data_IF_148392923827
#
_entry.id   IF_148392923827
#
_cell.length_a   1.000
_cell.length_b   1.000
_cell.length_c   1.000
_cell.angle_alpha   90.00
_cell.angle_beta   90.00
_cell.angle_gamma   90.00
#
_symmetry.space_group_name_H-M   'P 1'
#
loop_
_entity.id
_entity.type
_entity.pdbx_description
1 polymer ?
#
# COMPACT_ATOMS: atom_id res chain seq x y z
N UNK A 1 7.02 -11.38 -30.10
CA UNK A 1 7.35 -10.48 -29.76
C UNK A 1 5.85 -9.37 -29.67
N UNK A 2 5.27 -8.94 -28.54
CA UNK A 2 4.25 -8.89 -28.33
C UNK A 2 4.66 -7.16 -28.39
N UNK A 3 3.63 -6.56 -29.71
CA UNK A 3 3.81 -5.54 -30.42
C UNK A 3 3.40 -4.04 -29.20
N UNK A 4 4.32 -3.80 -28.13
CA UNK A 4 4.38 -2.38 -27.42
C UNK A 4 3.95 -0.98 -28.16
N UNK A 5 4.38 -1.09 -29.77
CA UNK A 5 4.49 0.22 -30.12
C UNK A 5 2.28 0.72 -29.98
N UNK A 6 1.88 0.02 -30.69
CA UNK A 6 0.16 0.17 -30.37
C UNK A 6 -0.43 0.72 -28.92
N UNK A 7 0.46 0.36 -27.71
CA UNK A 7 -0.10 0.96 -26.75
C UNK A 7 0.65 2.32 -26.14
N UNK A 8 1.46 2.96 -27.68
CA UNK A 8 2.37 4.12 -27.19
C UNK A 8 1.40 5.73 -28.15
N UNK A 9 1.01 5.19 -28.92
CA UNK A 9 -0.13 5.87 -29.66
C UNK A 9 -1.40 6.05 -29.11
N UNK A 10 -1.70 7.16 -28.31
CA UNK A 10 -2.90 7.92 -28.28
C UNK A 10 -2.30 8.55 -26.72
N UNK A 11 -2.14 10.37 -27.12
CA UNK A 11 -2.43 11.29 -26.06
C UNK A 11 -3.74 10.73 -24.85
N UNK A 12 -4.02 10.07 -24.36
CA UNK A 12 -5.09 9.25 -23.70
C UNK A 12 -5.53 10.49 -22.95
N UNK A 13 -6.51 11.04 -23.02
CA UNK A 13 -6.99 12.07 -21.96
C UNK A 13 -6.99 11.02 -20.37
N UNK A 14 -6.15 11.39 -19.39
CA UNK A 14 -5.97 10.65 -17.93
C UNK A 14 -7.10 11.49 -17.25
N UNK A 15 -8.22 11.80 -17.94
CA UNK A 15 -9.32 12.11 -16.87
C UNK A 15 -10.33 11.19 -16.69
N UNK A 16 -10.61 10.90 -15.70
CA UNK A 16 -11.52 9.82 -15.20
C UNK A 16 -12.92 10.35 -15.24
N UNK A 17 -13.21 11.34 -15.77
CA UNK A 17 -14.69 12.56 -15.94
C UNK A 17 -14.97 12.58 -17.15
N UNK A 18 -14.31 11.47 -17.81
CA UNK A 18 -14.68 11.58 -19.27
C UNK A 18 -14.64 9.95 -20.10
N UNK A 19 -15.41 9.74 -20.89
CA UNK A 19 -15.59 8.91 -21.55
C UNK A 19 -15.96 7.42 -20.59
N UNK A 20 -15.67 6.32 -20.81
CA UNK A 20 -16.37 4.74 -20.52
C UNK A 20 -15.87 4.65 -19.31
N UNK A 21 -17.06 4.69 -17.79
CA UNK A 21 -16.59 4.52 -16.66
C UNK A 21 -16.06 2.94 -16.09
N UNK A 22 -16.25 1.79 -17.28
CA UNK A 22 -15.78 0.65 -16.82
C UNK A 22 -14.30 0.38 -17.63
N UNK A 23 -14.42 1.27 -18.76
CA UNK A 23 -12.87 1.38 -19.58
C UNK A 23 -11.92 2.08 -18.98
N UNK A 24 -12.31 3.35 -18.17
CA UNK A 24 -11.47 4.20 -17.53
C UNK A 24 -10.91 3.20 -16.26
N UNK A 25 -11.87 2.78 -15.16
CA UNK A 25 -11.38 2.12 -14.33
C UNK A 25 -10.45 1.04 -14.38
N UNK A 26 -10.69 0.16 -15.32
CA UNK A 26 -10.22 -1.27 -15.84
C UNK A 26 -9.14 -0.50 -16.05
N UNK A 27 -8.66 0.22 -17.42
CA UNK A 27 -7.21 0.71 -17.76
C UNK A 27 -5.86 1.14 -16.57
N UNK A 28 -6.60 1.96 -15.46
CA UNK A 28 -6.54 2.49 -14.27
C UNK A 28 -5.65 1.74 -13.74
N UNK A 29 -6.40 0.57 -13.29
CA UNK A 29 -6.12 -0.63 -12.40
C UNK A 29 -4.99 -1.64 -12.69
N UNK A 30 -5.00 -1.71 -14.12
CA UNK A 30 -4.35 -2.75 -14.80
C UNK A 30 -2.77 -2.40 -14.68
N UNK A 31 -2.20 -1.36 -15.19
CA UNK A 31 -1.03 -0.86 -14.65
C UNK A 31 -0.92 -0.72 -13.22
N UNK A 32 -0.92 -0.49 -12.40
CA UNK A 32 -1.32 -0.75 -10.98
C UNK A 32 -0.90 -2.00 -10.30
N UNK A 33 -1.53 -2.61 -10.99
CA UNK A 33 -1.83 -4.66 -10.53
C UNK A 33 -0.16 -4.79 -11.31
N UNK A 34 0.47 -4.36 -12.26
CA UNK A 34 1.21 -4.93 -12.68
C UNK A 34 3.08 -4.57 -11.58
N UNK A 35 2.65 -3.29 -11.70
CA UNK A 35 3.40 -2.55 -10.68
C UNK A 35 3.66 -2.92 -9.01
N UNK A 36 2.42 -3.29 -8.64
CA UNK A 36 2.22 -4.10 -7.31
C UNK A 36 3.05 -5.48 -7.32
N UNK A 37 2.76 -6.04 -8.66
CA UNK A 37 3.22 -7.32 -9.01
C UNK A 37 4.67 -7.54 -9.46
N UNK A 38 5.23 -6.30 -9.60
CA UNK A 38 6.68 -6.24 -10.05
C UNK A 38 7.23 -5.80 -8.80
N UNK A 39 6.79 -4.61 -8.44
CA UNK A 39 7.34 -4.64 -6.80
C UNK A 39 7.65 -6.32 -5.90
N UNK A 40 6.31 -6.94 -6.07
CA UNK A 40 7.00 -8.09 -5.15
C UNK A 40 7.65 -8.93 -5.55
N UNK A 41 7.99 -9.07 -6.92
CA UNK A 41 8.74 -10.09 -7.39
C UNK A 41 10.25 -9.45 -6.96
N UNK A 42 10.42 -8.09 -7.22
CA UNK A 42 11.45 -7.45 -6.78
C UNK A 42 11.74 -7.58 -5.59
N UNK A 43 11.09 -7.30 -4.40
CA UNK A 43 11.44 -7.94 -3.35
C UNK A 43 11.61 -8.78 -2.89
N UNK A 44 10.92 -10.25 -3.50
CA UNK A 44 11.55 -11.15 -3.14
C UNK A 44 12.64 -11.62 -4.01
N UNK A 45 13.13 -11.16 -5.22
CA UNK A 45 14.43 -11.28 -5.55
C UNK A 45 15.70 -11.06 -4.82
N UNK A 46 15.28 -9.36 -4.41
CA UNK A 46 16.22 -8.86 -3.47
C UNK A 46 16.73 -9.88 -1.96
N UNK A 47 15.44 -10.33 -1.44
CA UNK A 47 15.42 -11.49 -0.31
C UNK A 47 16.46 -12.59 -0.92
N UNK A 48 16.38 -13.17 -1.82
CA UNK A 48 17.14 -14.62 -2.42
C UNK A 48 18.15 -13.87 -2.75
N UNK A 49 18.84 -13.05 -3.11
CA UNK A 49 20.11 -11.95 -3.58
C UNK A 49 20.98 -12.44 -1.95
N UNK A 50 20.60 -11.51 -1.44
CA UNK A 50 20.94 -11.33 0.23
C UNK A 50 21.07 -12.53 1.25
N UNK A 51 19.75 -13.64 0.74
CA UNK A 51 20.10 -14.94 1.31
C UNK A 51 20.79 -16.03 0.99
N UNK A 52 21.17 -16.11 -0.52
CA UNK A 52 21.87 -16.71 -1.08
C UNK A 52 23.43 -16.43 -0.95
N UNK A 53 23.82 -14.74 -0.64
CA UNK A 53 25.42 -14.47 -1.07
C UNK A 53 25.59 -14.00 -0.23
N UNK A 54 25.13 -13.35 0.93
CA UNK A 54 25.30 -13.19 2.26
C UNK A 54 24.92 -13.83 3.52
N UNK A 55 24.41 -14.98 3.16
CA UNK A 55 23.75 -15.91 4.57
C UNK A 55 23.03 -15.48 5.11
N UNK A 56 22.33 -16.69 6.40
CA UNK A 56 21.36 -16.20 6.95
C UNK A 56 21.47 -15.41 8.39
N UNK A 57 22.74 -14.91 8.24
CA UNK A 57 22.54 -13.58 9.22
C UNK A 57 22.58 -12.34 9.07
N UNK A 58 22.75 -12.01 7.42
CA UNK A 58 22.09 -10.90 6.69
C UNK A 58 20.83 -10.91 6.30
N UNK A 59 20.14 -12.11 5.59
CA UNK A 59 18.63 -12.25 5.96
C UNK A 59 18.06 -11.86 7.41
N UNK A 60 18.15 -12.67 8.05
CA UNK A 60 17.62 -12.17 9.58
C UNK A 60 17.73 -10.56 9.84
N UNK A 61 18.51 -9.87 9.39
CA UNK A 61 19.45 -8.39 9.36
C UNK A 61 18.05 -7.84 8.81
N UNK A 62 17.66 -7.89 7.48
CA UNK A 62 16.55 -7.49 6.90
C UNK A 62 15.44 -7.79 7.29
N UNK A 63 15.52 -9.17 7.43
CA UNK A 63 13.92 -9.24 8.05
C UNK A 63 13.35 -8.86 8.76
N UNK A 64 14.33 -8.59 10.31
CA UNK A 64 13.98 -7.97 11.15
C UNK A 64 13.96 -6.37 11.32
N UNK A 65 14.36 -5.78 9.96
CA UNK A 65 14.23 -4.62 9.65
C UNK A 65 13.06 -3.97 9.02
N UNK A 66 12.13 -4.95 8.17
CA UNK A 66 11.37 -4.87 7.23
C UNK A 66 10.55 -4.72 7.82
N UNK A 67 9.58 -4.81 8.77
CA UNK A 67 8.51 -4.78 9.85
C UNK A 67 8.38 -3.01 9.91
N UNK A 68 9.46 -2.32 10.36
CA UNK A 68 9.44 -1.03 10.72
C UNK A 68 9.84 -0.21 9.76
N UNK A 69 10.61 -0.90 8.49
CA UNK A 69 9.96 -0.04 7.48
C UNK A 69 8.77 -0.18 6.55
N UNK A 70 7.97 -1.13 6.42
CA UNK A 70 6.87 -1.37 6.29
C UNK A 70 6.17 -0.40 6.91
N UNK A 71 5.83 -0.65 8.13
CA UNK A 71 5.27 0.95 9.30
C UNK A 71 5.51 2.09 8.21
N UNK A 72 7.27 2.27 8.12
CA UNK A 72 6.85 4.09 8.02
C UNK A 72 6.75 4.09 6.73
N UNK A 73 6.72 3.14 5.45
CA UNK A 73 6.23 3.44 4.49
C UNK A 73 5.07 3.70 4.53
N UNK A 74 4.03 2.06 5.03
CA UNK A 74 2.56 2.44 4.82
C UNK A 74 2.24 3.64 5.49
N UNK A 75 2.93 4.19 6.25
CA UNK A 75 2.17 5.51 7.17
C UNK A 75 2.23 7.20 5.94
N UNK A 76 3.20 6.59 4.62
CA UNK A 76 4.19 7.92 4.14
C UNK A 76 3.33 7.45 2.92
N UNK A 77 2.89 6.09 2.32
CA UNK A 77 2.06 5.91 1.32
C UNK A 77 0.68 6.34 1.65
N UNK A 78 0.00 6.28 3.15
CA UNK A 78 -1.65 6.88 3.41
C UNK A 78 -1.33 8.69 3.23
N UNK A 79 -0.63 9.19 3.54
CA UNK A 79 -0.13 10.31 3.34
C UNK A 79 0.20 11.08 2.04
N UNK A 80 0.70 10.36 1.20
CA UNK A 80 0.41 10.11 -0.31
C UNK A 80 -0.83 9.98 -0.72
N UNK A 81 -1.65 9.12 -0.91
CA UNK A 81 -2.80 8.58 -1.14
C UNK A 81 -3.63 9.89 -0.44
N UNK A 82 -3.78 10.37 0.75
CA UNK A 82 -4.82 11.43 0.95
C UNK A 82 -4.53 12.44 0.24
N UNK A 83 -2.81 13.31 0.07
CA UNK A 83 -2.66 14.22 -0.77
C UNK A 83 -3.13 13.70 -2.50
N UNK A 84 -3.18 12.50 -2.83
CA UNK A 84 -3.76 12.06 -3.70
C UNK A 84 -5.21 12.66 -4.38
N UNK A 85 -6.10 12.52 -2.52
CA UNK A 85 -7.05 12.44 -2.59
C UNK A 85 -7.61 14.07 -3.63
N UNK A 86 -7.18 14.99 -2.64
CA UNK A 86 -6.97 16.62 -2.83
C UNK A 86 -6.53 16.85 -4.33
N UNK A 87 -5.42 16.83 -5.09
CA UNK A 87 -5.33 17.08 -6.11
C UNK A 87 -6.72 16.42 -7.18
N UNK A 88 -6.59 15.21 -7.25
CA UNK A 88 -7.71 14.56 -7.85
C UNK A 88 -8.70 15.05 -7.82
N UNK A 89 -9.26 15.87 -6.92
CA UNK A 89 -10.24 16.41 -6.78
C UNK A 89 -10.55 18.13 -7.88
N UNK A 90 -9.09 18.79 -7.23
CA UNK A 90 -8.91 19.83 -8.07
C UNK A 90 -8.56 19.71 -9.44
N UNK A 91 -8.04 18.46 -9.91
CA UNK A 91 -8.29 17.91 -10.94
C UNK A 91 -9.19 17.56 -11.98
N UNK A 92 -10.18 17.15 -10.91
CA UNK A 92 -11.69 17.07 -11.74
C UNK A 92 -12.58 17.98 -12.07
N UNK A 93 -12.39 19.04 -10.85
CA UNK A 93 -12.52 20.43 -11.13
C UNK A 93 -12.10 21.30 -11.82
N UNK A 94 -10.99 20.82 -12.86
CA UNK A 94 -10.53 21.42 -13.91
C UNK A 94 -9.95 22.90 -13.06
N UNK A 95 -9.69 23.25 -12.11
CA UNK A 95 -9.26 24.03 -11.31
C UNK A 95 -7.65 24.45 -11.19
N UNK A 96 -6.93 25.04 -12.32
CA UNK A 96 -5.47 24.84 -12.49
C UNK A 96 -4.51 25.73 -11.08
N UNK A 97 -5.16 27.02 -10.46
CA UNK A 97 -4.85 27.40 -9.32
C UNK A 97 -4.77 26.32 -8.05
N UNK A 98 -5.64 25.82 -7.54
CA UNK A 98 -5.75 24.96 -6.65
C UNK A 98 -5.04 23.73 -6.72
N UNK A 99 -4.99 23.04 -7.82
CA UNK A 99 -4.35 22.24 -8.71
C UNK A 99 -3.09 22.30 -8.36
N UNK A 100 -2.02 23.39 -8.92
CA UNK A 100 -1.13 23.72 -8.73
C UNK A 100 0.08 23.80 -7.11
N UNK A 101 -0.93 24.56 -6.48
CA UNK A 101 -0.76 24.97 -4.95
C UNK A 101 -0.95 23.27 -4.62
N UNK A 102 -1.93 22.73 -4.87
CA UNK A 102 -1.79 21.13 -3.78
C UNK A 102 -1.01 19.99 -4.42
N UNK A 103 -0.05 20.33 -5.76
CA UNK A 103 0.94 19.96 -6.10
C UNK A 103 1.86 20.46 -5.10
N UNK A 104 2.52 21.39 -5.32
CA UNK A 104 3.37 22.06 -4.71
C UNK A 104 3.77 21.93 -3.23
N UNK A 105 2.21 22.21 -2.93
CA UNK A 105 2.41 21.83 -1.29
C UNK A 105 2.53 20.03 -0.93
N UNK A 106 2.42 19.48 -1.57
CA UNK A 106 2.36 18.02 -1.67
C UNK A 106 3.87 17.82 -1.74
N UNK A 107 4.62 17.88 -2.57
CA UNK A 107 6.11 18.42 -2.44
C UNK A 107 6.65 18.68 -1.69
N UNK A 108 6.30 19.68 -1.17
CA UNK A 108 7.10 20.73 -0.10
C UNK A 108 7.30 19.65 0.97
N UNK A 109 5.95 19.02 1.34
CA UNK A 109 5.96 18.25 2.57
C UNK A 109 6.34 17.31 2.76
N UNK A 110 6.41 16.58 1.05
CA UNK A 110 7.39 15.14 0.77
C UNK A 110 9.10 15.64 1.40
N UNK A 111 9.76 16.80 0.78
CA UNK A 111 10.61 17.12 0.95
C UNK A 111 10.83 17.31 3.10
N UNK A 112 10.28 17.79 3.44
CA UNK A 112 10.42 17.63 4.54
C UNK A 112 10.11 16.94 5.28
N UNK A 113 9.28 16.15 5.17
CA UNK A 113 8.98 15.13 5.78
C UNK A 113 9.86 13.66 5.68
N UNK A 114 10.34 13.41 4.43
CA UNK A 114 11.58 12.92 3.79
C UNK A 114 13.06 12.93 4.57
N UNK A 115 13.40 13.83 4.48
CA UNK A 115 14.49 14.86 5.53
C UNK A 115 14.68 14.44 7.22
N UNK A 116 12.96 14.88 7.05
CA UNK A 116 12.82 14.36 8.69
C UNK A 116 13.62 13.27 9.30
N UNK A 117 12.61 12.07 8.34
CA UNK A 117 12.79 10.96 8.34
C UNK A 117 14.38 10.45 8.60
N UNK A 118 15.19 10.81 7.14
CA UNK A 118 16.65 10.30 7.29
C UNK A 118 17.23 10.48 8.57
N UNK A 119 16.98 12.06 8.98
CA UNK A 119 17.53 12.06 9.88
C UNK A 119 16.77 11.36 11.33
N UNK A 120 15.86 11.50 11.67
CA UNK A 120 15.21 10.72 12.60
C UNK A 120 15.25 9.52 12.82
N UNK A 121 15.54 8.54 11.40
CA UNK A 121 15.81 7.30 10.84
C UNK A 121 17.01 6.79 11.78
N UNK A 122 18.09 7.76 11.28
CA UNK A 122 19.65 7.21 11.02
C UNK A 122 19.78 7.23 12.59
N UNK A 123 19.36 8.56 13.26
CA UNK A 123 19.44 8.57 15.47
C UNK A 123 19.14 7.81 15.55
N UNK A 124 17.70 7.17 15.52
CA UNK A 124 16.92 6.32 16.39
C UNK A 124 16.91 4.79 15.70
N UNK A 125 17.64 4.41 14.87
CA UNK A 125 18.05 3.05 14.40
C UNK A 125 18.27 1.92 15.48
N UNK A 126 19.59 2.38 16.07
CA UNK A 126 19.89 1.28 17.04
C UNK A 126 19.42 1.40 18.06
N UNK A 127 18.93 2.59 18.39
CA UNK A 127 17.89 2.59 19.63
C UNK A 127 16.60 1.53 19.55
N UNK A 128 15.59 1.61 18.19
CA UNK A 128 14.64 1.04 17.62
C UNK A 128 14.87 -0.54 17.98
N UNK A 129 16.18 -0.59 17.29
CA UNK A 129 16.46 -2.35 17.26
C UNK A 129 16.89 -3.35 18.68
N UNK A 130 17.92 -2.10 19.45
CA UNK A 130 17.86 -2.81 20.69
C UNK A 130 16.57 -2.61 21.22
N UNK A 131 15.50 -1.94 21.38
CA UNK A 131 14.03 -1.93 22.03
C UNK A 131 13.72 -3.13 21.60
N UNK A 132 13.72 -3.28 20.27
CA UNK A 132 12.71 -4.43 19.67
C UNK A 132 13.41 -5.87 19.81
N UNK A 133 14.78 -6.11 21.07
CA UNK A 133 15.25 -7.05 21.44
C UNK A 133 15.79 -7.63 20.02
N UNK A 134 16.51 -7.03 19.50
CA UNK A 134 17.17 -7.75 18.17
C UNK A 134 18.35 -8.71 18.88
N UNK A 135 18.75 -9.91 18.26
CA UNK A 135 19.57 -10.44 18.96
C UNK A 135 21.10 -10.34 18.55
N UNK A 136 21.86 -10.19 19.62
CA UNK A 136 23.48 -9.46 19.57
C UNK A 136 24.14 -9.85 18.48
N UNK A 137 23.87 -11.03 18.15
CA UNK A 137 24.75 -11.91 17.05
C UNK A 137 24.30 -10.65 15.36
N UNK A 138 23.33 -10.35 15.75
CA UNK A 138 22.77 -9.73 14.29
C UNK A 138 22.25 -8.09 13.97
N UNK A 139 22.38 -8.40 15.30
CA UNK A 139 21.83 -6.48 16.16
C UNK A 139 22.87 -5.19 14.72
N UNK A 140 24.40 -5.69 14.76
CA UNK A 140 25.63 -5.05 14.43
C UNK A 140 25.12 -4.62 12.32
N UNK A 141 24.79 -5.60 11.73
CA UNK A 141 24.15 -5.71 10.52
C UNK A 141 23.20 -5.34 10.57
N UNK A 142 22.15 -5.45 11.20
CA UNK A 142 20.85 -5.03 11.31
C UNK A 142 20.88 -3.36 11.49
N UNK A 143 21.65 -2.86 12.07
CA UNK A 143 22.16 -1.11 12.35
C UNK A 143 22.42 -0.89 10.96
N UNK A 144 23.47 -1.50 10.55
CA UNK A 144 23.79 -0.56 9.19
C UNK A 144 22.83 -0.84 8.02
N UNK A 145 22.00 -1.78 8.23
CA UNK A 145 21.33 -1.87 6.88
C UNK A 145 19.97 -0.88 7.32
N UNK A 146 19.74 -0.83 8.47
CA UNK A 146 18.87 0.05 8.94
C UNK A 146 19.04 1.42 8.45
N UNK A 147 19.81 1.89 9.17
CA UNK A 147 20.61 3.27 9.06
C UNK A 147 21.25 3.59 7.80
N UNK A 148 21.77 2.89 6.41
CA UNK A 148 21.50 2.88 5.39
C UNK A 148 20.65 3.10 4.66
N UNK A 149 19.19 2.29 4.66
CA UNK A 149 17.90 2.67 4.31
C UNK A 149 17.39 3.67 4.92
N UNK A 150 17.74 4.26 5.90
CA UNK A 150 17.41 5.72 6.45
C UNK A 150 17.74 7.09 5.55
N UNK A 151 18.94 6.50 5.39
CA UNK A 151 19.62 7.71 4.27
C UNK A 151 19.14 7.86 3.00
N UNK A 152 18.48 6.59 2.50
CA UNK A 152 17.81 6.58 1.44
C UNK A 152 16.54 6.84 1.80
N UNK A 153 15.85 7.13 2.83
CA UNK A 153 14.16 7.94 3.07
C UNK A 153 13.85 8.55 2.24
N UNK A 154 14.72 10.03 1.89
CA UNK A 154 14.43 11.03 0.95
C UNK A 154 13.80 10.79 -0.06
N UNK A 155 14.46 9.56 -0.99
CA UNK A 155 14.38 9.00 -2.27
C UNK A 155 12.89 8.18 -1.98
N UNK A 156 12.60 7.73 -0.75
CA UNK A 156 11.82 6.76 -1.39
C UNK A 156 10.07 7.65 -1.07
N UNK A 157 10.43 8.48 0.05
CA UNK A 157 9.10 9.29 -0.05
C UNK A 157 8.77 10.17 -0.82
N UNK A 158 9.88 10.92 -1.51
CA UNK A 158 9.47 11.82 -2.79
C UNK A 158 9.09 10.76 -3.72
N UNK A 159 9.64 9.56 -4.29
CA UNK A 159 8.89 8.62 -5.43
C UNK A 159 7.30 8.67 -4.88
N UNK A 160 7.16 8.10 -4.02
CA UNK A 160 5.83 7.29 -3.38
C UNK A 160 4.91 9.19 -3.88
N UNK A 161 5.59 9.84 -3.10
CA UNK A 161 4.98 11.53 -3.33
C UNK A 161 4.60 11.78 -5.02
N UNK A 162 4.99 11.62 -5.66
CA UNK A 162 5.21 12.14 -6.77
C UNK A 162 4.41 10.84 -8.18
N UNK A 163 4.55 9.72 -7.50
CA UNK A 163 3.57 8.42 -7.78
C UNK A 163 2.29 8.55 -6.97
N UNK A 164 1.78 9.21 -6.05
CA UNK A 164 0.52 10.01 -5.81
C UNK A 164 0.14 10.75 -6.57
N UNK A 165 0.67 11.50 -6.84
CA UNK A 165 0.46 12.72 -7.55
C UNK A 165 0.22 12.51 -9.22
N UNK A 166 1.09 11.20 -9.70
CA UNK A 166 0.76 10.96 -11.05
C UNK A 166 -0.87 9.59 -11.04
N UNK A 167 -0.86 9.32 -10.31
CA UNK A 167 -1.98 8.86 -9.80
C UNK A 167 -3.32 9.50 -9.88
N UNK A 168 -3.23 10.68 -8.88
CA UNK A 168 -4.25 10.97 -8.56
C UNK A 168 -4.55 11.50 -10.11
N UNK A 169 -3.74 12.00 -11.13
CA UNK A 169 -4.08 12.44 -12.52
C UNK A 169 -4.87 11.48 -13.50
N UNK A 170 -4.73 10.62 -13.00
CA UNK A 170 -5.42 8.90 -13.44
C UNK A 170 -3.84 8.59 -14.44
N UNK A 171 -2.47 8.41 -14.45
CA UNK A 171 -1.82 8.12 -14.97
C UNK A 171 -1.33 7.50 -13.62
N UNK A 172 -1.44 5.75 -14.58
CA UNK A 172 -0.70 4.60 -13.98
C UNK A 172 0.49 4.15 -14.58
N UNK A 173 0.51 4.63 -15.58
CA UNK A 173 1.31 3.86 -16.82
C UNK A 173 3.12 4.17 -16.32
N UNK A 174 3.51 5.45 -16.44
CA UNK A 174 4.47 6.17 -16.21
C UNK A 174 5.05 5.81 -14.83
N UNK A 175 4.62 5.45 -13.63
CA UNK A 175 4.68 5.12 -12.17
C UNK A 175 5.52 3.65 -12.27
N UNK A 176 4.18 2.61 -13.04
CA UNK A 176 4.63 1.40 -13.64
C UNK A 176 6.31 1.25 -14.33
N UNK A 177 6.63 2.35 -15.44
CA UNK A 177 7.76 2.32 -16.11
C UNK A 177 8.97 2.39 -15.45
N UNK A 178 8.30 3.83 -14.77
CA UNK A 178 9.85 4.14 -13.49
C UNK A 178 9.83 2.91 -12.75
N UNK A 179 9.13 2.19 -11.99
CA UNK A 179 9.30 0.78 -11.49
C UNK A 179 10.23 0.08 -11.36
N UNK A 180 10.07 -0.54 -12.81
CA UNK A 180 10.34 -1.21 -13.59
C UNK A 180 11.99 -1.07 -14.02
N UNK A 181 12.22 0.37 -14.26
CA UNK A 181 13.66 0.58 -14.72
C UNK A 181 14.50 0.81 -13.05
N UNK A 182 13.89 0.90 -11.73
CA UNK A 182 14.31 0.97 -10.71
C UNK A 182 14.58 -0.13 -10.31
N UNK A 183 13.67 -1.13 -10.81
CA UNK A 183 14.06 -2.32 -10.38
C UNK A 183 15.10 -2.81 -10.65
N UNK A 184 15.46 -2.67 -12.04
CA UNK A 184 16.50 -3.21 -12.81
C UNK A 184 17.65 -2.63 -12.36
N UNK A 185 17.73 -1.62 -11.81
CA UNK A 185 18.76 -0.56 -11.15
C UNK A 185 19.32 -1.60 -10.11
N UNK A 186 18.09 -1.16 -9.04
CA UNK A 186 18.16 -2.02 -8.44
C UNK A 186 18.94 -3.58 -7.94
N UNK A 187 18.52 -5.04 -8.85
CA UNK A 187 18.98 -6.10 -8.72
C UNK A 187 20.27 -5.63 -9.16
N UNK A 188 20.82 -5.05 -10.42
CA UNK A 188 21.90 -4.51 -10.99
C UNK A 188 23.26 -4.40 -9.96
N UNK A 189 22.61 -3.55 -8.92
CA UNK A 189 23.57 -3.01 -8.14
C UNK A 189 23.61 -3.67 -6.88
N UNK A 190 22.42 -4.77 -6.69
CA UNK A 190 22.85 -5.48 -5.72
C UNK A 190 23.59 -6.67 -5.64
N UNK A 191 23.91 -6.87 -7.35
CA UNK A 191 24.91 -8.22 -7.67
C UNK A 191 26.09 -7.44 -7.79
N UNK A 192 26.40 -6.15 -8.13
CA UNK A 192 27.54 -5.51 -8.58
C UNK A 192 28.36 -5.13 -6.95
N UNK A 193 27.14 -4.85 -5.74
CA UNK A 193 28.34 -4.28 -4.95
C UNK A 193 28.26 -5.67 -3.75
N UNK A 194 27.42 -6.78 -3.96
CA UNK A 194 27.75 -8.10 -3.21
C UNK A 194 28.55 -8.87 -3.96
N UNK A 195 28.36 -9.20 -5.08
CA UNK A 195 29.38 -9.76 -5.71
C UNK A 195 30.63 -9.71 -6.33
N UNK A 196 30.77 -8.08 -7.03
CA UNK A 196 31.83 -7.43 -7.78
C UNK A 196 32.49 -6.58 -6.25
N UNK A 197 32.25 -6.28 -5.15
CA UNK A 197 33.37 -5.37 -4.21
C UNK A 197 33.02 -6.18 -3.07
N UNK A 198 32.61 -7.21 -3.33
CA UNK A 198 31.99 -7.83 -1.84
C UNK A 198 31.45 -7.40 -0.46
N UNK A 199 30.94 -6.34 -0.76
CA UNK A 199 29.90 -5.64 0.14
C UNK A 199 29.25 -6.36 1.17
N UNK A 200 28.97 -6.06 2.31
CA UNK A 200 28.30 -6.54 3.60
C UNK A 200 26.55 -6.19 3.24
N UNK A 201 25.64 -6.71 4.31
CA UNK A 201 24.19 -6.30 4.18
C UNK A 201 23.98 -4.45 4.05
N UNK A 202 24.94 -3.92 4.42
CA UNK A 202 23.97 -2.03 3.93
C UNK A 202 24.48 -1.93 2.65
N UNK A 203 25.24 -3.03 1.76
CA UNK A 203 25.16 -2.67 0.15
C UNK A 203 23.37 -3.01 -0.20
N UNK A 204 22.96 -3.78 -0.05
CA UNK A 204 21.38 -4.26 -0.43
C UNK A 204 20.46 -2.65 -0.38
N UNK A 205 20.78 -2.33 1.05
CA UNK A 205 20.07 -1.21 1.59
C UNK A 205 20.13 -0.37 0.77
N UNK A 206 22.02 0.02 0.02
CA UNK A 206 22.86 1.01 -0.74
C UNK A 206 21.96 1.18 -2.33
N UNK A 207 21.87 -0.06 -2.51
CA UNK A 207 21.04 -0.47 -3.72
C UNK A 207 19.60 -0.09 -4.19
N UNK A 208 18.89 -0.27 -2.57
CA UNK A 208 17.46 0.17 -2.48
C UNK A 208 17.42 1.44 -2.71
N UNK A 209 18.18 1.97 -1.72
CA UNK A 209 18.13 3.86 -1.81
C UNK A 209 18.44 4.45 -3.11
N UNK A 210 19.24 4.02 -3.96
CA UNK A 210 20.09 4.07 -5.18
C UNK A 210 18.51 4.38 -6.16
N UNK A 211 18.22 3.16 -6.04
CA UNK A 211 17.46 2.49 -6.88
C UNK A 211 15.77 3.76 -6.71
N UNK A 212 15.29 3.89 -5.65
CA UNK A 212 14.38 4.84 -5.11
C UNK A 212 14.80 6.33 -5.11
N UNK A 213 16.03 6.66 -5.19
CA UNK A 213 16.31 8.03 -5.86
C UNK A 213 15.80 8.01 -7.23
N UNK A 214 16.77 6.99 -7.88
CA UNK A 214 16.38 6.71 -9.33
C UNK A 214 15.27 7.13 -9.81
N UNK A 215 14.12 6.46 -9.36
CA UNK A 215 12.31 6.35 -9.98
C UNK A 215 12.16 7.78 -9.58
N UNK A 216 12.54 8.15 -8.15
CA UNK A 216 12.05 9.81 -7.88
C UNK A 216 12.10 10.66 -8.78
N UNK A 217 13.87 10.70 -9.17
CA UNK A 217 14.00 11.40 -10.30
C UNK A 217 13.39 11.32 -11.54
N UNK A 218 12.83 10.20 -11.73
CA UNK A 218 12.37 10.12 -13.34
C UNK A 218 10.72 10.60 -13.32
N UNK A 219 10.19 9.92 -12.04
CA UNK A 219 9.42 10.98 -12.14
C UNK A 219 9.02 12.15 -12.10
N UNK A 220 10.12 13.12 -11.30
CA UNK A 220 10.04 14.50 -11.01
C UNK A 220 10.17 14.54 -12.09
N UNK A 221 11.14 14.61 -13.07
CA UNK A 221 11.23 15.19 -14.41
C UNK A 221 10.47 14.29 -15.88
N UNK A 222 9.71 14.00 -15.00
CA UNK A 222 8.28 13.57 -15.95
C UNK A 222 7.16 14.66 -15.25
N UNK A 223 6.67 14.75 -14.16
CA UNK A 223 5.65 15.75 -14.09
C UNK A 223 6.75 17.18 -14.22
N UNK A 224 8.02 17.72 -14.28
CA UNK A 224 8.53 19.01 -15.09
C UNK A 224 8.39 19.08 -16.32
N UNK A 225 8.35 17.70 -17.26
CA UNK A 225 8.46 18.04 -18.50
C UNK A 225 6.89 18.04 -19.32
N UNK A 226 5.91 17.38 -17.99
CA UNK A 226 4.38 17.98 -18.88
C UNK A 226 3.79 18.85 -19.41
N UNK A 227 2.78 19.04 -20.24
CA UNK A 227 2.89 20.21 -20.80
C UNK A 227 0.94 20.55 -20.23
N UNK A 228 0.63 19.78 -19.31
CA UNK A 228 -0.67 19.50 -18.46
C UNK A 228 -0.79 20.70 -17.48
N UNK A 229 -2.17 20.73 -16.64
CA UNK A 229 -1.89 21.63 -15.58
C UNK A 229 -1.49 20.95 -14.47
N UNK A 230 -1.02 20.21 -14.31
CA UNK A 230 -0.63 18.94 -13.25
C UNK A 230 0.99 19.26 -13.16
N UNK A 231 1.73 20.23 -14.07
CA UNK A 231 3.29 20.39 -14.25
C UNK A 231 3.85 20.55 -12.84
N UNK A 232 4.85 20.44 -12.49
CA UNK A 232 5.37 20.38 -10.88
C UNK A 232 6.46 21.29 -11.71
N UNK A 233 6.88 22.75 -11.36
CA UNK A 233 7.63 23.76 -11.28
C UNK A 233 8.75 23.97 -10.23
N UNK A 234 9.70 23.20 -10.01
CA UNK A 234 10.15 23.85 -8.80
C UNK A 234 10.61 25.03 -7.92
N UNK A 235 10.73 26.22 -8.63
CA UNK A 235 10.62 27.74 -8.63
C UNK A 235 9.26 27.95 -7.49
N UNK A 236 7.89 26.89 -7.38
CA UNK A 236 6.70 27.32 -6.94
C UNK A 236 6.25 26.16 -5.86
N UNK A 237 7.63 25.85 -5.64
CA UNK A 237 7.40 24.87 -4.12
C UNK A 237 7.53 25.57 -3.14
N UNK A 238 6.46 25.25 -2.28
CA UNK A 238 5.88 26.13 -1.67
C UNK A 238 4.86 25.47 -0.38
N UNK A 239 4.84 26.13 0.88
CA UNK A 239 3.56 25.69 1.51
C UNK A 239 1.98 26.94 1.47
N UNK A 240 1.31 25.87 0.98
CA UNK A 240 -0.25 26.61 1.28
C UNK A 240 -0.34 26.23 2.33
N UNK A 241 -1.26 27.19 3.19
CA UNK A 241 -1.65 26.27 4.80
C UNK A 241 -3.34 25.96 4.50
N UNK A 242 -4.03 26.15 3.58
CA UNK A 242 -5.34 25.67 3.18
C UNK A 242 -5.03 24.61 2.45
N UNK A 243 -4.26 24.16 1.62
CA UNK A 243 -3.46 22.62 1.20
C UNK A 243 -3.18 22.36 1.80
N UNK A 244 -2.22 22.35 2.67
CA UNK A 244 -1.95 21.49 4.11
C UNK A 244 -2.40 20.96 4.69
N UNK A 245 -3.42 21.62 5.20
CA UNK A 245 -4.35 21.09 5.98
C UNK A 245 -5.45 20.22 5.37
N UNK A 246 -5.94 20.45 4.27
CA UNK A 246 -6.30 19.49 3.44
C UNK A 246 -6.08 17.82 3.00
N UNK A 247 -4.56 18.41 2.83
CA UNK A 247 -3.61 17.24 2.70
C UNK A 247 -3.48 16.31 3.97
N UNK A 248 -3.13 16.88 5.39
CA UNK A 248 -2.97 16.35 6.85
C UNK A 248 -4.49 15.77 7.31
N UNK A 249 -6.14 16.06 6.96
CA UNK A 249 -6.95 15.91 7.30
C UNK A 249 -7.24 14.37 6.40
N UNK A 250 -6.41 14.24 5.08
CA UNK A 250 -7.05 12.87 4.35
C UNK A 250 -5.68 12.03 4.23
N UNK A 251 -4.43 12.75 4.70
CA UNK A 251 -2.92 11.77 4.69
C UNK A 251 -3.07 11.56 5.75
N UNK A 252 -2.99 12.01 6.96
CA UNK A 252 -2.79 11.35 8.53
C UNK A 252 -3.88 10.59 8.96
N UNK A 253 -4.99 10.15 9.12
CA UNK A 253 -5.36 9.21 8.90
C UNK A 253 -5.53 8.27 7.93
N UNK A 254 -5.47 8.16 6.86
CA UNK A 254 -4.91 7.50 5.79
C UNK A 254 -3.58 6.51 6.40
N UNK A 255 -2.41 7.09 6.71
CA UNK A 255 -1.27 6.55 7.23
C UNK A 255 -1.57 6.13 8.31
N UNK A 256 -2.31 6.46 9.44
CA UNK A 256 -2.49 5.96 10.84
C UNK A 256 -3.42 4.52 10.94
N UNK A 257 -3.90 4.79 9.99
CA UNK A 257 -4.87 3.24 9.52
C UNK A 257 -3.67 2.20 9.11
N UNK A 258 -3.13 2.32 7.96
CA UNK A 258 -2.10 1.42 7.37
C UNK A 258 -1.34 0.97 8.84
N UNK A 259 -0.51 2.00 9.43
CA UNK A 259 0.16 1.83 10.66
C UNK A 259 -0.81 0.65 11.74
N UNK A 260 -1.79 1.31 12.07
CA UNK A 260 -2.26 0.39 13.16
C UNK A 260 -2.88 -1.05 12.51
N UNK A 261 -3.38 -1.40 11.65
CA UNK A 261 -3.43 -2.33 10.94
C UNK A 261 -2.44 -3.51 11.14
N UNK A 262 -1.06 -2.38 11.06
CA UNK A 262 0.32 -3.45 10.81
C UNK A 262 0.29 -4.00 12.13
N UNK A 263 0.49 -3.41 12.99
CA UNK A 263 0.41 -3.58 14.40
C UNK A 263 -0.51 -4.43 14.95
N UNK A 264 -1.99 -4.57 14.52
CA UNK A 264 -2.78 -5.47 14.56
C UNK A 264 -2.61 -7.04 13.92
N UNK A 265 -1.71 -6.75 13.17
CA UNK A 265 -1.28 -7.96 12.34
C UNK A 265 -0.04 -8.65 13.42
N UNK A 266 0.61 -7.99 13.98
CA UNK A 266 1.72 -8.09 14.58
C UNK A 266 1.59 -9.29 15.71
N UNK A 267 0.63 -8.27 16.42
CA UNK A 267 -0.65 -9.00 17.95
C UNK A 267 -0.96 -10.79 17.46
N UNK A 268 -1.99 -10.42 16.38
CA UNK A 268 -2.11 -11.73 15.87
C UNK A 268 -1.34 -12.77 15.07
N UNK A 269 -0.29 -12.79 14.89
CA UNK A 269 1.10 -13.42 14.72
C UNK A 269 1.66 -13.95 16.03
N UNK A 270 1.80 -12.74 16.79
CA UNK A 270 2.62 -13.63 17.78
C UNK A 270 1.41 -14.87 18.68
N UNK A 271 0.05 -15.05 18.15
CA UNK A 271 -0.49 -15.74 19.09
C UNK A 271 -0.81 -16.95 18.19
N UNK A 272 -0.71 -16.62 16.99
CA UNK A 272 -0.33 -17.84 15.98
C UNK A 272 1.11 -18.56 16.54
N UNK A 273 1.77 -17.73 16.91
CA UNK A 273 3.63 -18.35 17.13
C UNK A 273 3.25 -19.06 18.53
N UNK A 274 2.54 -18.84 19.45
CA UNK A 274 2.33 -19.67 20.56
C UNK A 274 1.61 -21.15 20.26
N UNK A 275 1.13 -21.44 19.00
CA UNK A 275 0.80 -22.63 18.80
C UNK A 275 1.80 -23.65 17.86
N UNK A 276 2.86 -23.00 18.17
CA UNK A 276 4.33 -23.45 17.73
C UNK A 276 5.04 -23.54 16.33
N UNK A 277 6.28 -24.26 15.72
CA UNK A 277 6.77 -23.59 14.66
C UNK A 277 5.92 -24.23 13.59
N UNK A 278 5.39 -25.63 13.28
CA UNK A 278 4.88 -25.74 12.11
C UNK A 278 3.36 -24.78 11.74
N UNK A 279 2.79 -24.43 12.97
CA UNK A 279 1.74 -23.77 12.86
C UNK A 279 2.34 -22.36 12.53
N UNK A 280 3.11 -21.51 12.88
CA UNK A 280 3.97 -20.54 12.30
C UNK A 280 4.55 -20.51 11.05
N UNK A 281 4.95 -21.66 10.44
CA UNK A 281 5.62 -22.08 9.22
C UNK A 281 4.24 -21.66 8.38
N UNK A 282 3.07 -22.90 8.56
CA UNK A 282 2.20 -22.76 7.73
C UNK A 282 1.20 -21.83 7.40
N UNK A 283 1.05 -20.99 8.78
CA UNK A 283 -0.07 -19.66 7.92
C UNK A 283 1.27 -18.75 7.64
N UNK A 284 2.52 -18.44 7.83
CA UNK A 284 3.33 -17.66 7.11
C UNK A 284 3.61 -18.30 5.60
N UNK A 285 3.81 -19.32 5.05
CA UNK A 285 3.37 -19.97 3.70
C UNK A 285 1.74 -19.63 3.09
N UNK A 286 0.68 -19.35 3.83
CA UNK A 286 -0.35 -18.99 3.58
C UNK A 286 -0.45 -17.45 3.12
N UNK A 287 0.42 -16.74 4.36
CA UNK A 287 0.46 -15.35 4.31
C UNK A 287 1.33 -14.68 2.83
N UNK A 288 2.07 -15.66 2.69
CA UNK A 288 2.78 -15.39 1.20
C UNK A 288 1.52 -15.20 0.02
N UNK A 289 0.39 -16.26 0.20
CA UNK A 289 -0.44 -16.86 -1.04
C UNK A 289 -1.26 -15.50 -0.66
N UNK A 290 -1.50 -15.12 0.43
CA UNK A 290 -2.95 -14.31 0.94
C UNK A 290 -1.86 -12.85 -0.04
N UNK A 291 -0.78 -12.33 0.11
CA UNK A 291 0.05 -11.18 -0.30
C UNK A 291 -0.17 -10.64 -1.73
N UNK A 292 0.04 -11.74 -2.13
CA UNK A 292 -0.38 -11.70 -4.13
C UNK A 292 -2.01 -11.74 -3.95
N UNK A 293 -3.01 -12.59 -3.50
CA UNK A 293 -4.18 -12.28 -3.95
C UNK A 293 -4.44 -11.28 -3.13
N UNK A 294 -4.10 -10.44 -2.36
CA UNK A 294 -4.65 -8.69 -1.98
C UNK A 294 -4.19 -7.59 -3.27
N UNK A 295 -3.16 -8.01 -4.11
CA UNK A 295 -2.63 -7.01 -5.04
C UNK A 295 -4.21 -5.98 -5.77
N UNK A 296 -4.83 -7.27 -6.17
CA UNK A 296 -6.29 -6.80 -7.22
C UNK A 296 -6.91 -6.06 -6.36
N UNK A 297 -7.19 -6.41 -5.13
CA UNK A 297 -7.90 -5.49 -4.65
C UNK A 297 -7.58 -4.16 -4.43
N UNK A 298 -6.30 -4.15 -4.05
CA UNK A 298 -5.48 -2.76 -3.06
C UNK A 298 -5.57 -1.94 -4.43
N UNK A 299 -5.09 -2.75 -6.22
CA UNK A 299 -5.80 -1.77 -7.30
C UNK A 299 -7.16 -1.38 -7.46
N UNK A 300 -8.31 -1.73 -7.35
CA UNK A 300 -9.27 -1.23 -7.43
C UNK A 300 -9.47 -0.02 -6.33
N UNK A 301 -9.09 -0.51 -5.05
CA UNK A 301 -9.01 0.66 -4.25
C UNK A 301 -8.56 1.96 -4.63
N UNK A 302 -7.36 1.91 -5.37
CA UNK A 302 -6.48 2.79 -5.48
C UNK A 302 -7.52 3.55 -6.71
N UNK A 303 -8.26 3.05 -7.70
CA UNK A 303 -8.40 2.90 -8.89
C UNK A 303 -9.74 4.03 -8.78
N UNK A 304 -10.87 3.01 -7.50
CA UNK A 304 -12.11 3.80 -6.80
C UNK A 304 -11.67 5.39 -6.33
N UNK A 305 -10.93 5.61 -5.56
CA UNK A 305 -10.46 6.55 -4.99
C UNK A 305 -10.02 7.81 -6.17
N UNK A 306 -9.38 7.49 -7.05
CA UNK A 306 -9.04 8.56 -8.03
C UNK A 306 -10.19 8.91 -8.33
N UNK A 307 -10.97 7.69 -9.07
CA UNK A 307 -12.33 8.18 -9.90
C UNK A 307 -13.58 8.56 -9.17
N UNK A 308 -13.30 8.59 -8.21
CA UNK A 308 -14.59 9.36 -7.09
C UNK A 308 -14.30 10.25 -7.01
N UNK A 309 -13.10 10.66 -6.43
CA UNK A 309 -12.29 11.84 -6.23
C UNK A 309 -12.42 13.18 -7.47
N UNK A 310 -11.92 12.76 -8.37
CA UNK A 310 -11.90 13.66 -9.66
C UNK A 310 -13.75 13.35 -10.13
N UNK A 311 -14.45 12.45 -10.42
CA UNK A 311 -15.47 13.19 -10.77
C UNK A 311 -16.67 13.80 -9.67
N UNK A 312 -16.43 13.66 -8.24
CA UNK A 312 -16.86 14.58 -7.18
C UNK A 312 -16.66 16.20 -7.52
N UNK A 313 -14.77 15.96 -7.43
CA UNK A 313 -14.68 17.60 -7.86
C UNK A 313 -14.90 17.98 -9.33
N UNK A 314 -15.49 17.60 -10.22
CA UNK A 314 -15.99 17.68 -11.69
C UNK A 314 -17.67 18.03 -11.25
N UNK A 315 -18.27 17.64 -9.52
CA UNK A 315 -19.67 17.58 -9.85
C UNK A 315 -20.56 16.67 -10.22
N UNK A 316 -19.91 15.81 -10.96
CA UNK A 316 -20.32 14.61 -11.75
C UNK A 316 -20.99 13.25 -10.76
N UNK A 317 -21.94 13.67 -9.85
CA UNK A 317 -22.16 12.73 -8.90
C UNK A 317 -22.72 11.24 -9.47
N UNK A 318 -23.79 11.69 -10.47
CA UNK A 318 -24.74 10.04 -11.07
C UNK A 318 -23.03 9.09 -11.41
N UNK A 319 -22.30 9.81 -12.00
CA UNK A 319 -20.95 9.14 -13.18
C UNK A 319 -19.92 8.43 -11.54
N UNK A 320 -20.01 9.38 -10.54
CA UNK A 320 -19.39 9.02 -9.48
C UNK A 320 -19.73 7.68 -8.60
N UNK A 321 -21.02 7.73 -8.60
CA UNK A 321 -22.29 6.67 -7.69
C UNK A 321 -21.72 5.39 -8.68
N UNK A 322 -21.91 5.73 -10.21
CA UNK A 322 -22.23 4.68 -10.83
C UNK A 322 -20.45 3.73 -10.96
N UNK A 323 -20.04 4.88 -10.78
CA UNK A 323 -18.03 4.02 -10.97
C UNK A 323 -17.88 3.71 -9.38
N UNK A 324 -18.02 3.80 -8.50
CA UNK A 324 -18.16 3.27 -7.60
C UNK A 324 -18.95 2.02 -7.30
N UNK A 325 -20.36 1.90 -8.15
CA UNK A 325 -20.58 0.45 -7.79
C UNK A 325 -20.07 -0.60 -8.62
N UNK A 326 -19.59 -0.01 -10.04
CA UNK A 326 -19.16 -1.13 -10.80
C UNK A 326 -17.33 -1.01 -10.07
N UNK A 327 -16.98 -0.38 -9.88
CA UNK A 327 -15.33 -0.36 -9.19
C UNK A 327 -15.49 -2.01 -8.16
N UNK A 328 -16.86 -1.58 -6.98
CA UNK A 328 -17.07 -2.38 -6.13
C UNK A 328 -17.36 -4.00 -6.24
N UNK A 329 -18.27 -3.72 -7.47
CA UNK A 329 -18.66 -5.35 -7.96
C UNK A 329 -17.59 -5.95 -8.77
N UNK A 330 -16.16 -5.50 -9.73
CA UNK A 330 -15.28 -5.91 -10.06
C UNK A 330 -14.50 -6.75 -9.02
N UNK A 331 -14.29 -5.58 -8.14
CA UNK A 331 -13.02 -6.03 -7.09
C UNK A 331 -13.78 -7.34 -5.78
N UNK A 332 -15.17 -7.54 -5.98
CA UNK A 332 -15.57 -8.51 -5.26
C UNK A 332 -15.33 -9.93 -6.16
N UNK A 333 -15.48 -9.62 -7.39
CA UNK A 333 -15.96 -10.65 -8.01
C UNK A 333 -14.59 -11.20 -8.44
N UNK A 334 -13.59 -10.59 -8.74
CA UNK A 334 -12.34 -10.93 -8.98
C UNK A 334 -11.54 -11.47 -7.28
N UNK A 335 -11.56 -10.93 -6.24
CA UNK A 335 -11.26 -11.28 -4.79
C UNK A 335 -11.89 -13.11 -4.37
N UNK A 336 -13.24 -13.01 -4.96
CA UNK A 336 -14.31 -14.17 -4.91
C UNK A 336 -13.66 -15.34 -5.86
N UNK A 337 -13.32 -14.79 -6.88
CA UNK A 337 -12.71 -16.14 -7.80
C UNK A 337 -11.66 -16.47 -7.19
N UNK A 338 -10.63 -15.57 -7.06
CA UNK A 338 -9.14 -15.87 -6.22
C UNK A 338 -9.39 -16.44 -5.07
N UNK A 339 -10.20 -16.60 -4.22
CA UNK A 339 -10.75 -17.10 -3.25
C UNK A 339 -11.05 -18.61 -3.42
N UNK A 340 -11.99 -18.59 -4.29
CA UNK A 340 -12.63 -20.25 -4.48
C UNK A 340 -11.06 -20.62 -5.46
N UNK A 341 -10.04 -19.87 -5.98
CA UNK A 341 -8.89 -20.85 -6.32
C UNK A 341 -8.03 -21.02 -5.07
N UNK A 342 -7.45 -20.09 -3.87
CA UNK A 342 -6.88 -20.53 -3.23
C UNK A 342 -7.80 -21.76 -2.67
N UNK A 343 -9.28 -21.71 -2.17
CA UNK A 343 -9.64 -22.76 -1.34
C UNK A 343 -9.62 -24.11 -2.53
N UNK A 344 -9.94 -24.13 -3.26
CA UNK A 344 -9.57 -25.40 -3.99
C UNK A 344 -7.96 -25.84 -4.19
N UNK A 345 -6.71 -24.67 -4.50
CA UNK A 345 -5.40 -25.15 -5.05
C UNK A 345 -4.94 -25.19 -2.95
N UNK A 346 -5.43 -24.77 -2.12
CA UNK A 346 -4.85 -24.50 -1.23
C UNK A 346 -3.53 -25.92 -0.61
N UNK A 347 -3.89 -26.98 -1.21
CA UNK A 347 -2.60 -27.95 -0.51
C UNK A 347 -1.33 -27.80 -1.36
N UNK A 348 -1.97 -27.94 -2.69
CA UNK A 348 -0.63 -27.42 -3.52
C UNK A 348 0.09 -26.21 -3.54
N UNK A 349 -0.68 -25.15 -3.30
CA UNK A 349 0.10 -23.16 -2.99
C UNK A 349 0.84 -23.50 -1.58
N UNK A 350 0.78 -24.23 -0.79
CA UNK A 350 1.17 -23.97 0.48
C UNK A 350 2.82 -24.71 0.43
N UNK A 351 2.33 -26.02 0.08
CA UNK A 351 3.20 -27.06 -0.69
C UNK A 351 4.77 -26.59 -1.37
N UNK A 352 4.12 -25.91 -2.39
CA UNK A 352 4.84 -24.88 -2.96
C UNK A 352 6.07 -23.98 -2.07
N UNK A 353 5.92 -23.65 -1.01
CA UNK A 353 6.41 -23.09 -0.03
C UNK A 353 7.27 -24.09 0.78
N UNK A 354 6.75 -24.96 1.59
CA UNK A 354 7.42 -26.45 2.40
C UNK A 354 6.45 -27.35 2.32
N UNK A 355 6.88 -28.74 2.35
CA UNK A 355 6.66 -29.83 1.64
C UNK A 355 6.42 -30.81 3.23
N UNK A 356 6.54 -30.03 4.38
CA UNK A 356 6.62 -30.70 5.56
C UNK A 356 4.53 -31.04 5.96
N UNK A 357 4.00 -32.16 6.06
CA UNK A 357 2.69 -32.59 6.28
C UNK A 357 1.93 -31.53 7.36
N UNK A 358 2.24 -31.28 8.25
CA UNK A 358 2.26 -30.40 9.58
C UNK A 358 1.70 -28.93 8.80
N UNK A 359 2.92 -28.61 8.61
CA UNK A 359 3.39 -27.38 8.09
C UNK A 359 1.86 -27.28 7.01
N UNK A 360 1.83 -28.07 6.17
CA UNK A 360 0.68 -27.90 5.08
C UNK A 360 -0.85 -27.87 5.64
N UNK A 361 -0.93 -28.40 6.56
CA UNK A 361 -1.97 -28.88 7.45
C UNK A 361 -2.86 -27.33 7.87
N UNK A 362 -1.73 -26.65 8.76
CA UNK A 362 -2.13 -25.36 8.74
C UNK A 362 -2.32 -24.61 8.55
N UNK A 363 -1.40 -24.19 7.15
CA UNK A 363 -1.84 -23.62 6.03
C UNK A 363 -3.04 -23.73 5.55
N UNK A 364 -3.28 -24.73 4.78
CA UNK A 364 -4.39 -25.16 3.99
C UNK A 364 -6.05 -24.98 5.30
N UNK A 365 -5.95 -25.27 6.49
CA UNK A 365 -6.59 -24.86 7.42
C UNK A 365 -6.97 -23.51 7.32
N UNK A 366 -5.86 -22.87 7.49
CA UNK A 366 -6.29 -21.23 7.67
C UNK A 366 -6.46 -20.54 6.18
N UNK A 367 -6.23 -21.19 4.90
CA UNK A 367 -6.59 -21.18 3.56
C UNK A 367 -7.82 -20.99 3.65
N UNK A 368 -8.69 -22.13 3.78
CA UNK A 368 -9.84 -22.58 3.65
C UNK A 368 -10.97 -21.65 4.46
N UNK A 369 -10.78 -21.69 5.62
CA UNK A 369 -11.37 -20.86 6.95
C UNK A 369 -11.60 -19.21 6.26
N UNK A 370 -10.13 -18.58 5.51
CA UNK A 370 -10.72 -17.08 5.39
C UNK A 370 -10.73 -17.15 3.67
N UNK A 371 -10.15 -17.41 3.01
CA UNK A 371 -10.35 -18.18 1.49
C UNK A 371 -11.77 -17.62 0.77
N UNK A 372 -12.78 -18.14 1.34
CA UNK A 372 -14.27 -17.57 0.56
C UNK A 372 -14.97 -16.47 1.85
N UNK A 373 -14.12 -15.61 1.99
CA UNK A 373 -14.47 -14.21 2.54
C UNK A 373 -13.86 -13.04 1.64
N UNK A 374 -13.27 -13.43 1.14
CA UNK A 374 -12.53 -12.13 0.44
C UNK A 374 -13.36 -11.35 -0.02
N UNK A 375 -14.47 -11.76 -0.53
CA UNK A 375 -15.72 -10.74 -1.28
C UNK A 375 -15.86 -9.74 0.09
N UNK A 376 -16.24 -9.78 1.29
CA UNK A 376 -16.27 -9.21 2.42
C UNK A 376 -14.93 -8.05 2.57
N UNK A 377 -14.09 -8.47 2.55
CA UNK A 377 -12.49 -7.91 2.36
C UNK A 377 -12.41 -7.11 1.29
N UNK A 378 -12.62 -7.35 0.30
CA UNK A 378 -12.46 -6.70 -1.13
C UNK A 378 -14.19 -5.25 -1.39
N UNK A 379 -14.88 -5.61 -0.33
CA UNK A 379 -16.19 -5.22 -0.41
C UNK A 379 -15.42 -3.98 0.64
N UNK A 380 -15.01 -4.43 2.00
CA UNK A 380 -14.90 -3.07 2.84
C UNK A 380 -13.75 -2.29 2.27
N UNK A 381 -12.86 -2.43 1.91
CA UNK A 381 -11.59 -1.67 1.71
C UNK A 381 -12.14 -0.90 0.28
N UNK A 382 -13.07 -1.27 -0.65
CA UNK A 382 -13.83 -0.46 -2.15
C UNK A 382 -14.48 0.74 -1.04
N UNK A 383 -15.38 0.23 -0.57
CA UNK A 383 -16.56 1.29 -0.10
C UNK A 383 -15.21 2.48 1.28
N UNK A 384 -14.81 1.84 1.90
CA UNK A 384 -13.16 2.72 2.55
C UNK A 384 -12.96 3.81 1.40
N UNK A 385 -12.26 2.75 0.40
CA UNK A 385 -11.78 3.69 -0.56
C UNK A 385 -13.16 5.04 -1.56
N UNK A 386 -14.15 4.73 -1.73
CA UNK A 386 -14.81 5.32 -2.07
C UNK A 386 -15.49 6.46 -0.97
N UNK A 387 -15.17 6.79 0.30
CA UNK A 387 -15.26 7.21 1.73
C UNK A 387 -13.57 8.59 1.68
N UNK A 388 -12.80 7.83 1.12
CA UNK A 388 -11.45 8.57 1.24
C UNK A 388 -11.55 9.28 -0.06
N UNK A 389 -12.52 8.97 -1.32
CA UNK A 389 -12.31 9.56 -2.24
C UNK A 389 -12.85 10.57 -2.36
N UNK A 390 -13.89 10.82 -1.85
CA UNK A 390 -15.11 11.79 -1.01
C UNK A 390 -14.58 12.63 -0.24
N UNK A 391 -13.41 12.77 -0.15
CA UNK A 391 -12.68 13.87 1.12
C UNK A 391 -12.85 12.97 2.52
N UNK A 392 -13.34 12.06 3.15
CA UNK A 392 -13.84 11.41 4.45
C UNK A 392 -12.89 11.00 4.91
N UNK A 393 -11.32 10.79 4.66
CA UNK A 393 -10.53 9.72 5.29
C UNK A 393 -10.84 9.21 7.06
N UNK A 394 -11.33 9.75 7.63
CA UNK A 394 -11.57 9.65 9.23
C UNK A 394 -12.04 8.68 9.86
N UNK A 395 -13.40 8.61 8.75
CA UNK A 395 -14.36 7.43 8.91
C UNK A 395 -13.91 6.44 8.53
N UNK A 396 -13.38 5.44 7.37
CA UNK A 396 -12.67 4.57 7.27
C UNK A 396 -11.86 4.42 8.13
N UNK A 397 -11.02 4.99 8.53
CA UNK A 397 -10.00 4.93 9.54
C UNK A 397 -10.39 4.39 10.80
N UNK A 398 -11.39 5.39 11.53
CA UNK A 398 -12.00 4.84 12.98
C UNK A 398 -12.76 3.65 12.60
N UNK A 399 -13.56 3.13 11.85
CA UNK A 399 -14.30 1.74 11.26
C UNK A 399 -13.49 0.44 11.34
N UNK A 400 -12.27 0.77 11.09
CA UNK A 400 -11.35 -0.05 10.86
C UNK A 400 -10.15 -0.15 12.02
N UNK A 401 -10.16 1.11 12.94
CA UNK A 401 -9.71 0.80 13.57
C UNK A 401 -10.36 -0.41 15.08
N UNK A 402 -11.51 0.42 15.18
CA UNK A 402 -12.57 -0.04 16.01
C UNK A 402 -12.79 -1.73 15.86
N UNK A 403 -12.81 -2.07 14.38
CA UNK A 403 -13.25 -3.59 13.86
C UNK A 403 -11.89 -4.37 14.43
N UNK A 404 -10.93 -4.10 13.06
CA UNK A 404 -10.12 -4.88 12.78
C UNK A 404 -9.32 -4.58 14.18
N UNK A 405 -8.80 -3.74 14.92
CA UNK A 405 -7.92 -3.61 15.79
C UNK A 405 -8.49 -3.87 17.40
N UNK A 406 -9.21 -3.33 17.58
CA UNK A 406 -9.74 -3.21 18.84
C UNK A 406 -10.60 -4.26 18.62
N UNK A 407 -11.65 -4.72 18.20
CA UNK A 407 -12.08 -5.90 18.36
C UNK A 407 -12.01 -7.30 18.01
N UNK A 408 -11.17 -7.39 17.12
CA UNK A 408 -10.32 -8.17 16.58
C UNK A 408 -9.16 -8.27 17.45
N UNK A 409 -8.32 -7.65 18.34
CA UNK A 409 -7.52 -8.26 19.67
C UNK A 409 -8.20 -8.71 20.92
N UNK A 410 -9.59 -7.99 20.92
CA UNK A 410 -9.86 -8.28 22.05
C UNK A 410 -10.58 -9.65 21.86
N UNK A 411 -11.33 -9.89 20.51
CA UNK A 411 -11.98 -11.76 20.32
C UNK A 411 -11.21 -12.54 20.63
N UNK A 412 -9.64 -12.23 20.35
CA UNK A 412 -8.99 -13.23 19.84
C UNK A 412 -8.25 -13.70 21.27
N UNK A 413 -8.10 -12.18 21.81
CA UNK A 413 -7.37 -12.31 23.59
C UNK A 413 -8.27 -13.52 24.74
N UNK A 414 -9.86 -12.89 24.29
CA UNK A 414 -10.86 -14.11 24.82
C UNK A 414 -11.13 -15.09 24.30
N UNK A 415 -11.23 -15.24 23.05
CA UNK A 415 -11.59 -16.68 22.48
C UNK A 415 -10.65 -17.84 22.66
N UNK A 416 -9.63 -17.36 22.82
CA UNK A 416 -7.95 -18.38 23.08
C UNK A 416 -7.98 -18.77 24.90
N UNK A 417 -8.33 -17.79 25.05
CA UNK A 417 -8.12 -18.40 26.49
C UNK A 417 -9.64 -19.76 26.33
N UNK A 418 -10.38 -19.65 25.94
CA UNK A 418 -11.54 -20.14 26.45
C UNK A 418 -11.37 -21.46 25.30
N UNK A 419 -11.43 -21.41 24.28
CA UNK A 419 -10.76 -22.23 23.00
C UNK A 419 -9.74 -22.34 22.73
N UNK A 420 -8.51 -22.98 23.10
CA UNK A 420 -7.32 -23.51 22.54
C UNK A 420 -7.06 -24.24 21.40
N UNK A 421 -7.54 -23.37 20.50
CA UNK A 421 -7.71 -24.21 19.26
C UNK A 421 -7.12 -22.79 18.24
N UNK A 422 -6.19 -22.86 17.57
CA UNK A 422 -6.19 -21.67 16.72
C UNK A 422 -6.88 -21.70 15.08
N UNK A 423 -7.89 -22.63 14.93
CA UNK A 423 -8.94 -22.18 14.46
C UNK A 423 -9.73 -20.68 15.10
N UNK A 424 -9.47 -20.43 16.15
CA UNK A 424 -10.58 -19.13 16.49
C UNK A 424 -9.81 -18.23 16.10
N UNK A 425 -8.66 -18.03 16.21
CA UNK A 425 -8.08 -16.86 15.02
C UNK A 425 -8.04 -16.83 13.57
N UNK A 426 -8.15 -17.69 13.27
CA UNK A 426 -8.26 -17.81 11.87
C UNK A 426 -9.61 -17.30 11.73
N UNK A 427 -11.09 -17.46 12.49
CA UNK A 427 -12.33 -17.29 12.31
C UNK A 427 -12.29 -15.18 12.77
N UNK A 428 -11.21 -14.99 13.20
CA UNK A 428 -11.28 -13.34 13.75
C UNK A 428 -11.32 -12.73 12.20
N UNK A 429 -10.76 -12.98 11.25
CA UNK A 429 -10.64 -12.14 10.11
C UNK A 429 -12.15 -12.27 9.18
N UNK A 430 -12.84 -13.76 9.28
CA UNK A 430 -14.15 -13.66 8.83
C UNK A 430 -14.34 -12.37 9.42
N UNK A 431 -15.16 -12.73 10.88
CA UNK A 431 -16.00 -11.51 11.77
C UNK A 431 -15.40 -10.64 11.70
N UNK A 432 -14.71 -10.13 11.60
CA UNK A 432 -14.28 -8.77 11.75
C UNK A 432 -14.36 -8.12 10.32
N UNK A 433 -14.33 -8.58 8.89
CA UNK A 433 -14.72 -8.40 7.42
C UNK A 433 -16.22 -8.49 7.83
N UNK A 434 -16.93 -8.83 8.27
CA UNK A 434 -18.36 -8.98 8.26
C UNK A 434 -18.96 -8.51 8.95
N UNK A 435 -18.23 -7.48 10.11
CA UNK A 435 -18.71 -6.28 10.90
C UNK A 435 -18.20 -5.46 10.10
N UNK A 436 -17.14 -4.90 9.84
CA UNK A 436 -16.89 -3.83 9.09
C UNK A 436 -17.66 -3.57 7.62
N UNK A 437 -18.44 -4.76 7.02
CA UNK A 437 -19.08 -4.37 5.83
C UNK A 437 -20.40 -4.11 5.72
N UNK A 438 -21.29 -4.66 7.17
CA UNK A 438 -22.13 -3.97 7.46
C UNK A 438 -22.07 -3.10 7.92
N UNK A 439 -21.18 -2.38 8.95
CA UNK A 439 -20.77 -1.24 9.28
C UNK A 439 -20.75 -0.03 7.99
N UNK A 440 -20.02 -0.39 6.96
CA UNK A 440 -19.23 0.34 5.50
C UNK A 440 -20.96 0.08 4.43
N UNK A 441 -21.41 -0.51 4.61
CA UNK A 441 -22.76 -0.84 3.91
C UNK A 441 -23.76 0.19 4.15
N UNK A 442 -23.97 0.27 5.55
CA UNK A 442 -25.14 1.22 6.36
C UNK A 442 -24.29 2.92 5.93
N UNK A 443 -22.92 2.83 5.93
CA UNK A 443 -22.10 4.47 6.06
C UNK A 443 -22.75 4.40 4.00
N UNK A 444 -22.54 3.65 3.29
CA UNK A 444 -22.59 4.09 1.76
C UNK A 444 -23.76 4.03 1.28
N UNK A 445 -24.76 3.34 1.79
CA UNK A 445 -25.99 3.70 1.48
C UNK A 445 -26.94 4.97 2.10
N UNK A 446 -26.40 5.47 3.15
CA UNK A 446 -27.10 6.25 4.02
C UNK A 446 -26.34 7.66 4.41
N UNK A 447 -25.12 7.27 4.12
CA UNK A 447 -23.72 8.72 3.95
C UNK A 447 -24.16 9.32 2.93
N UNK A 448 -23.81 10.99 3.01
CA UNK A 448 -23.71 11.78 2.15
C UNK A 448 -22.49 11.92 1.51
N UNK A 449 -22.04 10.97 1.26
CA UNK A 449 -20.25 10.64 1.01
C UNK A 449 -20.45 11.48 -0.45
N UNK A 450 -21.34 11.20 -1.75
CA UNK A 450 -21.63 12.67 -2.45
C UNK A 450 -21.34 13.71 -2.98
N UNK A 451 -21.33 14.45 -1.35
CA UNK A 451 -21.41 15.64 -0.82
C UNK A 451 -20.54 16.19 -0.11
N UNK A 452 -19.31 14.63 -0.42
CA UNK A 452 -18.16 15.09 0.27
C UNK A 452 -17.13 16.42 0.61
N UNK A 453 -17.43 17.00 -0.05
CA UNK A 453 -16.44 18.01 -0.81
C UNK A 453 -17.22 19.49 -0.80
N UNK A 454 -18.37 19.47 -0.12
CA UNK A 454 -19.50 20.56 -0.36
C UNK A 454 -19.17 20.82 1.42
N UNK A 455 -19.19 21.91 1.65
CA UNK A 455 -18.89 22.52 3.13
C UNK A 455 -20.43 22.54 3.58
N UNK A 456 -20.94 21.23 4.69
CA UNK A 456 -21.63 21.40 5.42
C UNK A 456 -22.17 22.72 5.82
N UNK A 457 -23.02 23.20 5.72
CA UNK A 457 -23.82 24.44 6.04
C UNK A 457 -23.82 24.33 7.59
N UNK A 458 -22.96 25.20 8.17
CA UNK A 458 -23.11 25.45 9.39
C UNK A 458 -24.74 25.29 10.31
N UNK A 459 -25.10 24.13 10.71
CA UNK A 459 -26.19 24.99 11.63
C UNK A 459 -26.25 25.68 12.42
N UNK A 460 -26.92 26.64 12.14
CA UNK A 460 -27.21 27.76 12.89
C UNK A 460 -27.77 27.45 14.15
#
# INVERSE_FOLDING_TARGET
MINFGGFMGAESKTRMTEGSISKKIILFAIPLFLGNLFQQLYNTADSLIVGNYLGSNALAAVSSSGNLIFLMVGFINGIAMGAGVVIARYYGAKNKDYLQRAIHTTTAFGLVAGITLTAAGMYLAPKILVLMGTPTDVLPESIVYFQTYFAGSLGVVMYNIFVGILQSVGDGRHPLIYLIISSCVNVVLDIFFITGLGMGVGSAALATAISQFVSAILCMVHLMRVKEDYRLELRRICFDRHMLRQIIQNGVPSGFQNSVIAIANVFVQSNINAFGKMAMAGCGAYSKVEGFAFLPVTCFTMAITTFVGQNLGAKQYDRAKKGAKFGILCSIFIAELIGITIYTAAPVLIAAFNRDPDVIHYGVMQARTIALFYCLLAFTHCIAAVLRGSGNAAVPMIVLLCVWCLFRVSYITLAVRLIPDIRVIFWAYPLTWSISSVIFLFLFLRGNWVHGFEKRPKKE
#
